data_IF_224477101155
#
_entry.id   IF_224477101155
#
_cell.length_a   1.000
_cell.length_b   1.000
_cell.length_c   1.000
_cell.angle_alpha   90.00
_cell.angle_beta   90.00
_cell.angle_gamma   90.00
#
_symmetry.space_group_name_H-M   'P 1'
#
loop_
_entity.id
_entity.type
_entity.pdbx_description
1 polymer ?
#
# COMPACT_ATOMS: atom_id res chain seq x y z
N UNK A 1 40.11 52.02 33.64
CA UNK A 1 38.81 52.92 34.01
C UNK A 1 37.98 52.82 32.92
N UNK A 2 36.42 52.89 33.25
CA UNK A 2 35.45 52.91 31.88
C UNK A 2 34.88 54.40 32.25
N UNK A 3 34.60 55.16 31.26
CA UNK A 3 33.50 56.47 31.11
C UNK A 3 32.43 56.45 31.52
N UNK A 4 32.19 57.79 32.04
CA UNK A 4 30.56 58.14 31.58
C UNK A 4 29.11 57.68 31.33
N UNK A 5 28.46 57.62 32.46
CA UNK A 5 26.39 57.75 32.06
C UNK A 5 26.33 58.91 31.65
N UNK A 6 25.36 59.01 30.59
CA UNK A 6 24.29 59.91 30.37
C UNK A 6 22.98 59.88 30.76
N UNK A 7 21.86 60.32 31.16
CA UNK A 7 20.67 60.92 31.66
C UNK A 7 19.47 61.05 31.10
N UNK A 8 18.43 60.88 31.38
CA UNK A 8 17.37 59.81 32.41
C UNK A 8 16.84 59.19 30.85
N UNK A 9 15.62 59.44 30.94
CA UNK A 9 13.93 59.88 31.38
C UNK A 9 13.11 59.46 30.86
N UNK A 10 11.81 59.77 31.58
CA UNK A 10 10.46 59.81 31.91
C UNK A 10 9.68 58.35 31.26
N UNK A 11 8.78 57.92 32.56
CA UNK A 11 7.74 57.49 32.93
C UNK A 11 6.71 56.85 32.07
N UNK A 12 6.33 55.86 32.36
CA UNK A 12 5.08 54.53 32.47
C UNK A 12 4.56 53.77 31.00
N UNK A 13 3.87 52.99 31.14
CA UNK A 13 3.51 52.21 32.20
C UNK A 13 4.28 50.75 32.01
N UNK A 14 3.84 49.95 33.18
CA UNK A 14 4.27 48.65 32.77
C UNK A 14 2.95 47.76 32.31
N UNK A 15 3.24 46.78 31.35
CA UNK A 15 2.37 45.71 31.80
C UNK A 15 3.41 44.18 31.42
N UNK A 16 3.15 43.35 32.22
CA UNK A 16 3.94 42.24 31.85
C UNK A 16 3.75 41.24 31.49
N UNK A 17 4.56 40.61 30.13
CA UNK A 17 4.39 38.77 29.34
C UNK A 17 3.52 38.30 28.53
N UNK A 18 4.02 37.40 27.97
CA UNK A 18 3.57 36.36 27.35
C UNK A 18 2.30 36.20 26.71
N UNK A 19 2.66 35.83 24.69
CA UNK A 19 2.30 34.34 24.53
C UNK A 19 1.16 34.43 23.49
N UNK A 20 1.27 35.09 22.20
CA UNK A 20 -0.01 34.62 21.51
C UNK A 20 0.31 33.02 20.96
N UNK A 21 -0.36 32.09 20.98
CA UNK A 21 -0.53 30.86 20.24
C UNK A 21 -2.06 30.95 20.18
N UNK A 22 -2.67 30.94 18.71
CA UNK A 22 -3.36 30.91 17.79
C UNK A 22 -4.70 29.48 18.32
N UNK A 23 -5.24 29.84 19.39
CA UNK A 23 -6.57 29.25 19.54
C UNK A 23 -7.61 28.30 18.61
N UNK A 24 -6.93 28.60 17.08
CA UNK A 24 -8.42 28.56 16.39
C UNK A 24 -8.64 26.81 16.06
N UNK A 25 -9.08 26.17 17.58
CA UNK A 25 -9.31 24.57 17.62
C UNK A 25 -10.43 24.75 18.37
N UNK A 26 -11.76 23.40 18.13
CA UNK A 26 -13.25 24.27 18.76
C UNK A 26 -14.09 25.41 18.80
N UNK A 27 -14.76 26.03 17.90
CA UNK A 27 -15.98 25.97 17.96
C UNK A 27 -17.03 25.20 16.65
N UNK A 28 -17.55 23.94 17.37
CA UNK A 28 -18.42 23.81 15.97
C UNK A 28 -19.98 24.25 17.12
N UNK A 29 -20.64 25.31 16.63
CA UNK A 29 -21.72 25.18 17.60
C UNK A 29 -23.05 26.19 16.97
N UNK A 30 -24.18 25.86 16.99
CA UNK A 30 -25.07 26.89 16.30
C UNK A 30 -25.58 25.43 14.70
N UNK A 31 -26.70 25.49 14.89
CA UNK A 31 -27.77 24.57 14.14
C UNK A 31 -27.63 25.39 12.38
N UNK A 32 -27.72 24.60 11.44
CA UNK A 32 -28.68 24.53 10.32
C UNK A 32 -29.73 22.44 9.78
N UNK A 33 -31.04 23.00 9.60
CA UNK A 33 -31.17 21.65 9.40
C UNK A 33 -30.92 21.05 7.90
N UNK A 34 -31.02 20.23 7.44
CA UNK A 34 -30.60 19.79 5.92
C UNK A 34 -29.99 18.77 5.76
N UNK A 35 -30.45 17.69 5.36
CA UNK A 35 -30.24 16.50 4.88
C UNK A 35 -28.54 15.77 5.19
N UNK A 36 -29.48 14.52 6.60
CA UNK A 36 -28.42 13.28 6.75
C UNK A 36 -27.23 13.15 5.48
N UNK A 37 -25.94 13.61 5.26
CA UNK A 37 -24.93 13.35 4.36
C UNK A 37 -24.53 11.83 5.90
N UNK A 38 -25.06 10.70 5.02
CA UNK A 38 -24.62 9.22 5.90
C UNK A 38 -23.12 8.64 4.84
N UNK A 39 -21.94 9.88 5.46
CA UNK A 39 -20.82 9.90 5.37
C UNK A 39 -20.24 7.78 5.75
N UNK A 40 -20.68 6.63 4.81
CA UNK A 40 -20.63 5.52 5.33
C UNK A 40 -19.06 5.26 5.06
N UNK A 41 -18.10 5.67 5.49
CA UNK A 41 -16.80 5.39 5.71
C UNK A 41 -16.72 4.09 5.98
N UNK A 42 -16.07 3.29 4.88
CA UNK A 42 -16.12 1.65 4.98
C UNK A 42 -14.91 1.65 6.17
N UNK A 43 -15.38 1.24 6.95
CA UNK A 43 -14.18 1.17 8.08
C UNK A 43 -13.76 -0.03 8.38
N UNK A 44 -12.64 -0.09 7.36
CA UNK A 44 -11.60 -1.46 7.29
C UNK A 44 -11.34 -1.05 9.16
N UNK A 45 -11.32 -2.94 9.65
CA UNK A 45 -10.93 -3.10 10.90
C UNK A 45 -9.23 -3.14 11.24
N UNK A 46 -9.32 -1.91 12.20
CA UNK A 46 -8.08 -1.58 12.33
C UNK A 46 -6.84 -2.88 12.39
N UNK A 47 -7.24 -4.34 12.32
CA UNK A 47 -5.90 -4.94 11.68
C UNK A 47 -5.90 -5.14 10.08
N UNK A 48 -6.46 -5.05 9.48
CA UNK A 48 -5.91 -4.92 8.42
C UNK A 48 -4.68 -4.02 7.86
N UNK A 49 -4.96 -2.58 8.40
CA UNK A 49 -3.72 -1.96 8.47
C UNK A 49 -2.28 -2.39 9.20
N UNK A 50 -2.48 -3.16 9.83
CA UNK A 50 -1.09 -3.92 10.98
C UNK A 50 -0.19 -4.94 9.35
N UNK A 51 -1.15 -5.32 8.65
CA UNK A 51 -0.23 -6.33 7.49
C UNK A 51 0.26 -5.39 6.13
N UNK A 52 0.01 -4.09 6.17
CA UNK A 52 0.74 -3.04 5.65
C UNK A 52 2.16 -3.12 5.41
N UNK A 53 2.72 -2.50 4.93
CA UNK A 53 4.33 -2.19 4.66
C UNK A 53 4.46 -1.35 6.07
N UNK A 54 3.64 -0.24 5.97
CA UNK A 54 3.52 0.98 7.04
C UNK A 54 3.14 0.21 8.58
N UNK A 55 1.91 -0.80 8.22
CA UNK A 55 1.79 -1.37 9.59
C UNK A 55 2.59 -2.39 10.55
N UNK A 56 3.04 -3.17 9.77
CA UNK A 56 4.65 -3.49 9.95
C UNK A 56 5.49 -2.93 10.98
N UNK A 57 6.00 -1.92 9.93
CA UNK A 57 7.35 -0.99 10.63
C UNK A 57 6.59 0.00 11.97
N UNK A 58 5.49 0.23 12.37
CA UNK A 58 4.71 0.69 13.19
C UNK A 58 4.24 -0.11 14.00
N UNK A 59 4.69 -1.60 13.91
CA UNK A 59 3.68 -2.58 14.81
C UNK A 59 4.18 -2.44 16.65
N UNK A 60 3.00 -2.42 17.87
CA UNK A 60 3.56 -2.33 18.83
C UNK A 60 3.91 -3.90 19.06
N UNK A 61 5.41 -4.18 19.49
CA UNK A 61 5.60 -5.23 19.61
C UNK A 61 5.36 -5.73 21.14
N UNK A 62 4.68 -5.14 21.99
CA UNK A 62 4.34 -5.72 23.50
C UNK A 62 3.35 -6.56 23.54
N UNK A 63 2.81 -6.42 21.74
CA UNK A 63 1.60 -7.25 22.19
C UNK A 63 1.01 -7.87 21.13
N UNK A 64 1.63 -9.20 20.69
CA UNK A 64 1.81 -10.40 19.30
C UNK A 64 -0.10 -10.69 19.28
N UNK A 65 -1.03 -10.02 19.33
CA UNK A 65 -2.67 -10.50 19.67
C UNK A 65 -3.04 -10.49 18.21
N UNK A 66 -2.45 -9.88 17.24
CA UNK A 66 -3.28 -9.07 15.61
C UNK A 66 -3.50 -10.62 15.22
N UNK A 67 -3.84 -10.65 13.83
CA UNK A 67 -4.17 -11.70 13.22
C UNK A 67 -3.14 -12.42 12.32
N UNK A 68 -2.31 -13.24 12.38
CA UNK A 68 -1.13 -13.32 11.58
C UNK A 68 -1.11 -12.74 10.44
N UNK A 69 -0.28 -11.80 9.67
CA UNK A 69 -0.06 -11.72 8.21
C UNK A 69 -0.16 -12.53 7.41
N UNK A 70 -0.59 -13.04 5.83
CA UNK A 70 -0.72 -13.72 5.18
C UNK A 70 -0.15 -13.49 3.86
N UNK A 71 0.64 -14.68 3.19
CA UNK A 71 0.90 -14.30 1.81
C UNK A 71 1.08 -15.80 0.81
N UNK A 72 1.16 -15.89 -0.32
CA UNK A 72 0.84 -17.37 -1.04
C UNK A 72 2.21 -16.59 -2.26
N UNK A 73 3.45 -17.26 -1.75
CA UNK A 73 4.23 -16.76 -3.39
C UNK A 73 4.04 -17.05 -4.35
N UNK A 74 4.27 -16.18 -5.86
CA UNK A 74 3.80 -16.13 -7.44
C UNK A 74 4.42 -17.43 -7.26
N UNK A 75 5.07 -18.56 -6.36
CA UNK A 75 5.32 -19.88 -7.18
C UNK A 75 4.23 -20.84 -6.74
N UNK A 76 3.95 -20.53 -5.77
CA UNK A 76 2.29 -21.51 -5.52
C UNK A 76 1.10 -21.23 -6.88
N UNK A 77 1.03 -19.41 -6.84
CA UNK A 77 -0.16 -19.13 -7.74
C UNK A 77 0.31 -19.64 -9.39
N UNK A 78 1.23 -19.99 -9.38
CA UNK A 78 1.46 -19.97 -11.01
C UNK A 78 1.34 -22.00 -11.26
N UNK A 79 0.73 -22.64 -10.43
CA UNK A 79 1.41 -23.89 -10.50
C UNK A 79 -0.12 -24.60 -11.09
N UNK A 80 -0.50 -25.60 -11.91
CA UNK A 80 -1.43 -26.17 -12.19
C UNK A 80 -2.43 -26.46 -11.17
N UNK A 81 -1.73 -27.55 -10.12
CA UNK A 81 -2.58 -27.47 -8.34
C UNK A 81 -3.53 -26.53 -8.10
N UNK A 82 -3.17 -25.74 -8.28
CA UNK A 82 -3.53 -24.11 -7.48
C UNK A 82 -4.21 -23.00 -8.06
N UNK A 83 -4.83 -23.70 -9.20
CA UNK A 83 -5.30 -22.76 -9.93
C UNK A 83 -6.75 -22.71 -9.66
N UNK A 84 -7.68 -23.54 -8.70
CA UNK A 84 -8.35 -23.43 -8.88
C UNK A 84 -8.69 -22.58 -7.51
N UNK A 85 -7.50 -22.12 -6.58
CA UNK A 85 -7.81 -21.00 -5.60
C UNK A 85 -7.58 -19.42 -6.47
N UNK A 86 -7.44 -19.53 -7.36
CA UNK A 86 -8.04 -18.36 -8.13
C UNK A 86 -9.33 -17.75 -8.08
N UNK A 87 -9.90 -18.92 -7.77
CA UNK A 87 -11.71 -18.38 -8.56
C UNK A 87 -12.28 -17.45 -7.00
N UNK A 88 -12.10 -17.83 -5.88
CA UNK A 88 -12.00 -16.52 -5.04
C UNK A 88 -11.38 -15.44 -4.87
N UNK A 89 -10.95 -15.13 -5.49
CA UNK A 89 -9.85 -13.72 -5.74
C UNK A 89 -11.18 -13.48 -6.79
N UNK A 90 -11.68 -13.77 -7.32
CA UNK A 90 -12.18 -12.84 -8.43
C UNK A 90 -11.15 -12.68 -10.23
N UNK A 91 -10.43 -12.81 -9.71
CA UNK A 91 -9.47 -12.46 -11.21
C UNK A 91 -9.19 -14.19 -11.65
N UNK A 92 -9.21 -14.50 -13.47
CA UNK A 92 -8.85 -15.26 -13.90
C UNK A 92 -7.56 -15.59 -14.70
N UNK A 93 -7.09 -16.45 -14.69
CA UNK A 93 -5.83 -16.69 -15.30
C UNK A 93 -5.35 -15.80 -17.10
N UNK A 94 -7.12 -15.69 -17.61
CA UNK A 94 -6.93 -15.45 -18.83
C UNK A 94 -7.18 -14.24 -19.03
N UNK A 95 -7.26 -13.42 -17.39
CA UNK A 95 -7.40 -11.58 -17.39
C UNK A 95 -6.04 -11.56 -17.95
N UNK A 96 -6.16 -9.97 -18.98
CA UNK A 96 -5.12 -9.27 -19.34
C UNK A 96 -4.27 -8.70 -18.42
N UNK A 97 -2.69 -8.47 -17.86
CA UNK A 97 -2.15 -7.71 -16.93
C UNK A 97 -2.32 -6.35 -17.59
N UNK A 98 -2.39 -6.11 -18.76
CA UNK A 98 -2.26 -4.49 -18.91
C UNK A 98 -3.89 -4.09 -18.60
N UNK A 99 -5.04 -4.60 -18.73
CA UNK A 99 -6.31 -4.35 -18.37
C UNK A 99 -6.22 -4.16 -17.13
N UNK A 100 -5.54 -5.41 -16.39
CA UNK A 100 -6.18 -5.51 -14.57
C UNK A 100 -5.20 -4.13 -14.01
N UNK A 101 -4.21 -4.22 -14.61
CA UNK A 101 -3.26 -2.92 -13.95
C UNK A 101 -2.75 -1.81 -14.60
N UNK A 102 -3.69 -1.47 -15.47
CA UNK A 102 -3.88 -0.08 -16.19
C UNK A 102 -2.61 0.44 -16.28
N UNK A 103 -1.75 -0.25 -17.63
CA UNK A 103 -0.91 -0.38 -18.02
C UNK A 103 -0.67 -0.91 -19.59
N UNK A 104 0.55 -0.61 -20.31
CA UNK A 104 0.60 -0.90 -21.61
C UNK A 104 2.12 -2.02 -21.78
N UNK A 105 2.73 -2.31 -21.23
CA UNK A 105 4.44 -2.46 -20.85
C UNK A 105 4.15 -4.25 -21.13
N UNK A 106 3.47 -4.40 -20.82
CA UNK A 106 3.25 -6.34 -20.62
C UNK A 106 2.52 -6.90 -22.12
N UNK A 107 3.38 -6.60 -23.23
CA UNK A 107 2.76 -7.22 -24.61
C UNK A 107 3.67 -8.41 -25.34
N UNK A 108 3.69 -9.45 -25.95
CA UNK A 108 4.41 -10.04 -26.16
C UNK A 108 4.79 -9.57 -27.60
N UNK A 109 6.12 -10.48 -28.51
CA UNK A 109 6.52 -9.62 -29.65
C UNK A 109 5.52 -9.49 -30.75
N UNK A 110 4.51 -10.50 -31.05
CA UNK A 110 3.20 -10.06 -32.24
C UNK A 110 2.67 -8.86 -31.07
N UNK A 111 2.70 -8.73 -30.28
CA UNK A 111 1.58 -6.74 -29.57
C UNK A 111 0.61 -7.51 -28.78
N UNK A 112 0.44 -8.48 -29.28
CA UNK A 112 -0.61 -9.17 -27.83
C UNK A 112 -0.23 -9.18 -26.56
N UNK A 113 -1.25 -8.60 -25.84
CA UNK A 113 -0.89 -8.52 -24.20
C UNK A 113 -0.88 -9.65 -23.05
N UNK A 114 0.01 -9.74 -22.58
CA UNK A 114 0.27 -10.73 -21.27
C UNK A 114 -1.12 -10.82 -20.47
N UNK A 115 -1.56 -12.24 -20.61
CA UNK A 115 -2.25 -12.71 -19.52
C UNK A 115 -1.76 -13.12 -17.97
N UNK A 116 -2.48 -12.42 -16.94
CA UNK A 116 -1.91 -12.95 -15.76
C UNK A 116 -0.93 -13.68 -15.07
N UNK A 117 -1.68 -15.21 -15.90
CA UNK A 117 -1.06 -16.32 -15.74
C UNK A 117 0.43 -16.71 -16.36
N UNK A 118 0.44 -15.55 -17.62
CA UNK A 118 1.50 -15.93 -18.44
C UNK A 118 2.68 -15.17 -17.90
N UNK A 119 2.24 -13.84 -17.03
CA UNK A 119 3.25 -13.28 -16.81
C UNK A 119 3.90 -13.58 -15.61
N UNK A 120 3.04 -14.80 -14.69
CA UNK A 120 3.47 -15.53 -13.53
C UNK A 120 4.57 -16.82 -14.19
N UNK A 121 4.27 -17.42 -15.65
CA UNK A 121 5.15 -18.61 -16.20
C UNK A 121 6.63 -18.32 -16.89
N UNK A 122 6.41 -16.85 -17.28
CA UNK A 122 7.48 -16.89 -18.39
C UNK A 122 8.05 -15.71 -18.16
N UNK A 123 7.02 -14.59 -17.53
CA UNK A 123 8.74 -13.45 -16.87
C UNK A 123 9.08 -13.75 -15.23
N UNK A 124 9.07 -14.69 -15.36
CA UNK A 124 10.15 -15.45 -14.29
C UNK A 124 11.42 -14.94 -14.80
N UNK A 125 11.96 -14.37 -14.13
CA UNK A 125 13.88 -14.28 -14.66
C UNK A 125 14.28 -14.90 -14.18
N UNK A 126 14.49 -16.41 -13.85
CA UNK A 126 15.15 -17.75 -13.31
C UNK A 126 15.88 -18.00 -14.76
N UNK A 127 16.47 -17.35 -15.08
CA UNK A 127 17.66 -17.47 -16.08
C UNK A 127 16.70 -17.80 -17.70
N UNK A 128 15.92 -18.51 -17.59
CA UNK A 128 15.28 -19.12 -18.72
C UNK A 128 13.69 -18.78 -19.44
N UNK A 129 13.28 -17.07 -18.26
CA UNK A 129 12.11 -17.12 -19.12
C UNK A 129 12.71 -15.67 -19.88
N UNK A 130 11.56 -15.18 -20.30
CA UNK A 130 11.38 -13.68 -20.51
C UNK A 130 11.69 -12.67 -19.63
N UNK A 131 12.62 -11.70 -19.92
CA UNK A 131 13.03 -10.28 -18.83
C UNK A 131 11.37 -9.63 -18.97
N UNK A 132 11.06 -9.56 -17.57
CA UNK A 132 9.91 -8.52 -17.22
C UNK A 132 10.01 -7.01 -17.65
N UNK A 133 8.95 -6.21 -18.64
CA UNK A 133 9.33 -5.58 -19.55
C UNK A 133 9.18 -4.02 -18.66
N UNK A 134 9.11 -4.08 -17.08
CA UNK A 134 9.97 -2.72 -16.93
C UNK A 134 10.74 -2.95 -15.03
N UNK A 135 11.04 -4.49 -15.04
CA UNK A 135 11.84 -4.59 -13.62
C UNK A 135 11.65 -6.33 -13.32
N UNK A 136 13.15 -7.09 -13.42
CA UNK A 136 13.29 -8.26 -13.00
C UNK A 136 12.23 -8.96 -12.04
N UNK A 137 11.56 -9.92 -12.43
CA UNK A 137 10.15 -10.51 -11.44
C UNK A 137 9.07 -9.15 -10.80
N UNK A 138 8.98 -8.13 -11.43
CA UNK A 138 8.12 -7.20 -10.91
C UNK A 138 7.15 -7.74 -11.23
N UNK A 139 6.52 -7.96 -12.50
CA UNK A 139 5.07 -8.31 -12.82
C UNK A 139 4.70 -9.79 -12.08
N UNK A 140 5.77 -10.71 -11.85
CA UNK A 140 5.51 -11.99 -11.09
C UNK A 140 4.77 -11.97 -9.94
N UNK A 141 5.62 -10.79 -9.17
CA UNK A 141 5.09 -10.41 -7.66
C UNK A 141 4.10 -9.79 -7.61
N UNK A 142 3.50 -9.02 -8.91
CA UNK A 142 2.43 -8.10 -8.59
C UNK A 142 1.03 -8.98 -8.51
N UNK A 143 1.18 -10.33 -9.72
CA UNK A 143 0.22 -10.66 -9.92
C UNK A 143 0.03 -11.84 -8.87
N UNK A 144 1.24 -12.24 -7.61
CA UNK A 144 1.28 -12.69 -6.55
C UNK A 144 0.29 -11.98 -5.67
N UNK A 145 0.01 -10.60 -5.29
CA UNK A 145 0.07 -9.77 -4.73
C UNK A 145 -1.51 -9.41 -4.99
N UNK A 146 -1.77 -9.60 -5.88
CA UNK A 146 -2.87 -9.37 -6.37
C UNK A 146 -4.35 -9.94 -5.86
N UNK A 147 -3.68 -11.37 -6.03
CA UNK A 147 -4.75 -12.32 -5.75
C UNK A 147 -4.08 -13.02 -4.36
N UNK A 148 -3.61 -12.69 -3.56
CA UNK A 148 -3.07 -12.45 -2.07
C UNK A 148 -4.04 -11.75 -1.46
N UNK A 149 -3.80 -10.43 -2.51
CA UNK A 149 -4.96 -9.22 -2.10
C UNK A 149 -6.69 -9.34 -1.85
N UNK A 150 -6.91 -10.74 -3.05
CA UNK A 150 -8.21 -10.53 -3.33
C UNK A 150 -8.77 -12.23 -2.84
N UNK A 151 -7.76 -12.68 -2.44
CA UNK A 151 -8.69 -13.68 -1.49
C UNK A 151 -9.05 -13.88 -0.29
N UNK A 152 -10.12 -14.26 -0.09
CA UNK A 152 -10.72 -14.25 1.52
C UNK A 152 -10.15 -15.05 2.38
N UNK A 153 -9.31 -16.23 2.29
CA UNK A 153 -8.98 -16.57 3.38
C UNK A 153 -7.09 -15.73 3.30
N UNK A 154 -6.94 -15.15 2.78
CA UNK A 154 -5.40 -14.34 2.57
C UNK A 154 -5.49 -13.30 3.15
N UNK A 155 -4.91 -13.30 4.65
CA UNK A 155 -4.56 -12.21 5.78
C UNK A 155 -3.28 -11.19 4.74
N UNK A 156 -3.99 -10.71 3.95
CA UNK A 156 -2.34 -9.84 3.08
C UNK A 156 -2.21 -8.12 3.80
N UNK A 157 -3.41 -8.01 3.74
CA UNK A 157 -3.35 -6.42 4.38
C UNK A 157 -3.91 -5.34 3.70
N UNK A 158 -3.72 -5.91 2.08
CA UNK A 158 -4.26 -5.06 1.08
C UNK A 158 -5.52 -5.28 0.71
N UNK A 159 -5.98 -4.48 -0.70
CA UNK A 159 -6.82 -4.74 -1.62
C UNK A 159 -6.27 -4.32 -2.44
N UNK A 160 -7.20 -5.63 -3.69
CA UNK A 160 -6.37 -5.59 -5.21
C UNK A 160 -6.50 -4.31 -5.60
N UNK A 161 -7.44 -3.51 -5.36
CA UNK A 161 -6.96 -2.24 -5.86
C UNK A 161 -6.34 -1.53 -5.26
N UNK A 162 -5.87 -1.51 -4.18
CA UNK A 162 -4.51 -0.77 -3.46
C UNK A 162 -3.43 -1.62 -4.04
N UNK A 163 -3.34 -3.04 -4.52
CA UNK A 163 -2.44 -3.28 -5.16
C UNK A 163 -2.10 -2.83 -6.38
N UNK A 164 -2.76 -2.77 -7.43
CA UNK A 164 -3.39 -2.00 -8.89
C UNK A 164 -2.94 -0.72 -8.63
N UNK A 165 -2.56 0.52 -7.21
CA UNK A 165 -2.59 1.83 -7.27
C UNK A 165 -0.90 1.60 -7.05
N UNK A 166 -0.89 0.95 -5.89
CA UNK A 166 0.37 0.86 -6.07
C UNK A 166 1.60 0.41 -7.02
N UNK A 167 1.05 -0.66 -7.57
CA UNK A 167 1.94 -0.47 -8.64
C UNK A 167 2.26 0.52 -9.64
N UNK A 168 1.14 0.95 -10.33
CA UNK A 168 0.92 2.43 -10.98
C UNK A 168 2.14 3.00 -10.98
N UNK A 169 1.59 3.69 -9.14
CA UNK A 169 2.21 5.01 -8.50
C UNK A 169 3.62 4.42 -8.40
N UNK A 170 4.05 3.20 -8.25
CA UNK A 170 5.63 3.07 -8.06
C UNK A 170 6.79 2.12 -8.89
N UNK A 171 6.19 2.25 -10.63
CA UNK A 171 7.27 2.00 -11.57
C UNK A 171 8.06 2.55 -11.83
N UNK A 172 8.25 3.88 -11.37
CA UNK A 172 9.20 4.95 -11.26
C UNK A 172 10.35 4.57 -9.95
N UNK A 173 10.31 3.46 -9.28
CA UNK A 173 10.76 2.74 -8.17
C UNK A 173 10.77 1.15 -8.57
N UNK A 174 10.50 0.60 -9.87
CA UNK A 174 10.25 -0.99 -9.92
C UNK A 174 11.01 -2.00 -9.20
N UNK A 175 12.26 -1.60 -8.87
CA UNK A 175 13.07 -2.81 -8.06
C UNK A 175 12.73 -2.56 -6.56
N UNK A 176 12.37 -1.55 -6.06
CA UNK A 176 11.84 -1.70 -4.64
C UNK A 176 10.68 -1.67 -3.96
N UNK A 177 9.58 -1.15 -5.06
CA UNK A 177 8.27 -2.19 -5.39
C UNK A 177 8.70 -3.63 -5.41
N UNK A 178 9.00 -4.53 -6.36
CA UNK A 178 9.28 -5.66 -6.32
C UNK A 178 9.68 -6.34 -5.31
N UNK A 179 10.83 -5.83 -4.39
CA UNK A 179 11.21 -6.09 -3.30
C UNK A 179 10.35 -5.91 -2.11
N UNK A 180 9.68 -5.18 -2.03
CA UNK A 180 8.65 -4.62 -1.51
C UNK A 180 7.38 -5.84 -1.17
N UNK A 181 6.71 -6.30 -2.26
CA UNK A 181 5.81 -7.08 -2.90
C UNK A 181 6.15 -8.40 -2.79
N UNK A 182 7.77 -9.08 -2.54
CA UNK A 182 8.19 -10.21 -2.49
C UNK A 182 8.30 -10.67 -0.81
N UNK A 183 8.22 -9.18 -0.19
CA UNK A 183 8.11 -9.09 1.47
C UNK A 183 6.57 -9.55 1.77
N UNK A 184 5.72 -9.30 1.49
CA UNK A 184 4.12 -9.38 1.26
C UNK A 184 3.72 -10.62 1.03
N UNK A 185 4.43 -11.28 0.14
CA UNK A 185 3.98 -12.39 -0.04
C UNK A 185 4.72 -13.68 -0.23
N UNK A 186 5.93 -13.40 1.09
CA UNK A 186 6.42 -14.60 1.31
C UNK A 186 6.36 -14.99 2.80
N UNK A 187 5.11 -14.73 3.12
CA UNK A 187 4.64 -14.84 5.29
C UNK A 187 4.00 -15.96 4.76
N UNK A 188 3.76 -16.68 4.55
CA UNK A 188 3.36 -18.04 4.39
C UNK A 188 1.86 -17.95 4.08
N UNK A 189 1.59 -19.13 3.20
CA UNK A 189 0.63 -19.26 2.54
C UNK A 189 -0.28 -20.23 3.38
N UNK A 190 -1.62 -19.87 3.92
CA UNK A 190 -2.73 -20.23 4.26
C UNK A 190 -3.13 -21.45 3.75
N UNK A 191 -3.17 -21.20 2.49
CA UNK A 191 -3.91 -21.99 1.33
C UNK A 191 -3.10 -23.39 1.38
N UNK A 192 -4.06 -24.59 0.46
CA UNK A 192 -3.40 -26.12 0.18
C UNK A 192 -3.15 -25.90 -1.14
#
# INVERSE_FOLDING_TARGET
>A
MSDRSPDTQDTLPETTQNGEVNTSRRKLTGAALGVSAVFTLASRPVWANQCTISGMASGNLSAPKGPACAGCTPGYWKQPQHLDSWGPTGFQTTDKFNTVFGVTQYNKNDGTPYTLLEVMQVLNGDGNGTPDPISTNLGFHAVAALLNAGHPDVNYGYTSGEIITLFRNNLHRAADLKDSLAMLNERGCPLN
#
